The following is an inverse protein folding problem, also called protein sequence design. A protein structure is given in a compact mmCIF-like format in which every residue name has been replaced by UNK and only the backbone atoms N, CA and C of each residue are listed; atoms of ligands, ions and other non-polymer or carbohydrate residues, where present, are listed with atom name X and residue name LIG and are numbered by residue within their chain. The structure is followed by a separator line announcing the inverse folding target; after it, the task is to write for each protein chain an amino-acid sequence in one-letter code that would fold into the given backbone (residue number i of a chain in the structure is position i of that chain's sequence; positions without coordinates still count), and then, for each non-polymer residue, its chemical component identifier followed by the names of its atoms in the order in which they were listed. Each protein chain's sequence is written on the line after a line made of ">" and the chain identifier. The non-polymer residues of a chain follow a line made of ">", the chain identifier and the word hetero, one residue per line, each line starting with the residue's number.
data_IF_174570674844
#
_entry.id   IF_174570674844
#
_cell.length_a   1.000
_cell.length_b   1.000
_cell.length_c   1.000
_cell.angle_alpha   90.00
_cell.angle_beta   90.00
_cell.angle_gamma   90.00
#
_symmetry.space_group_name_H-M   'P 1'
#
loop_
_entity.id
_entity.type
_entity.pdbx_description
1 polymer ?
#
# COMPACT_ATOMS: atom_id res chain seq x y z
N UNK A 1 -2.57 -11.77 -18.60
CA UNK A 1 -3.75 -10.95 -18.63
C UNK A 1 -3.12 -10.27 -17.24
N UNK A 2 -2.54 -9.13 -17.08
CA UNK A 2 -1.96 -8.72 -15.75
C UNK A 2 -2.67 -7.72 -14.88
N UNK A 3 -3.44 -7.00 -15.03
CA UNK A 3 -4.50 -6.30 -14.56
C UNK A 3 -4.56 -6.17 -12.63
N UNK A 4 -4.77 -7.51 -12.47
CA UNK A 4 -5.27 -7.72 -10.36
C UNK A 4 -3.71 -7.55 -10.15
N UNK A 5 -2.52 -7.64 -10.69
CA UNK A 5 -1.00 -7.09 -10.25
C UNK A 5 -1.30 -5.55 -10.58
N UNK A 6 -1.52 -4.87 -10.84
CA UNK A 6 -1.33 -3.53 -11.08
C UNK A 6 -2.41 -2.80 -10.54
N UNK A 7 -3.97 -3.57 -9.98
CA UNK A 7 -4.59 -2.85 -9.13
C UNK A 7 -4.46 -3.05 -7.92
N UNK A 8 -3.94 -3.85 -7.33
CA UNK A 8 -3.51 -4.42 -6.01
C UNK A 8 -2.09 -3.47 -5.64
N UNK A 9 -1.16 -3.12 -6.44
CA UNK A 9 0.06 -2.12 -6.04
C UNK A 9 -0.69 -0.56 -6.17
N UNK A 10 -1.73 -0.77 -7.41
CA UNK A 10 -2.80 1.11 -7.10
C UNK A 10 -3.34 0.98 -5.60
N UNK A 11 -3.80 0.18 -5.66
CA UNK A 11 -4.38 -0.16 -4.30
C UNK A 11 -3.81 0.62 -3.21
N UNK A 12 -2.72 0.16 -3.12
CA UNK A 12 -1.77 0.30 -1.59
C UNK A 12 -1.23 1.84 -1.69
N UNK A 13 -0.40 2.73 -2.93
CA UNK A 13 -0.38 3.58 -3.38
C UNK A 13 -1.22 4.24 -2.88
N UNK A 14 -3.12 4.22 -3.42
CA UNK A 14 -3.89 5.46 -2.93
C UNK A 14 -4.20 5.05 -1.36
N UNK A 15 -3.98 4.02 -0.50
CA UNK A 15 -4.21 3.44 0.99
C UNK A 15 -3.25 4.37 1.53
N UNK A 16 -2.53 3.97 1.29
CA UNK A 16 -1.17 3.56 2.71
C UNK A 16 -0.51 5.51 2.29
N UNK A 17 -0.43 5.68 0.72
CA UNK A 17 0.06 6.76 0.35
C UNK A 17 -0.64 8.21 1.03
N UNK A 18 -1.88 7.94 0.81
CA UNK A 18 -2.98 9.23 1.02
C UNK A 18 -2.92 9.32 2.82
N UNK A 19 -3.39 8.16 3.46
CA UNK A 19 -3.39 8.24 4.41
C UNK A 19 -2.70 8.30 5.64
N UNK A 20 -1.27 7.88 5.38
CA UNK A 20 0.00 7.78 6.45
C UNK A 20 1.71 8.56 6.25
N UNK A 21 1.62 7.99 4.43
CA UNK A 21 3.09 8.63 4.41
C UNK A 21 2.80 10.24 4.00
N UNK A 22 2.06 10.81 3.39
CA UNK A 22 1.79 12.24 3.47
C UNK A 22 2.03 13.21 4.60
N UNK A 23 1.44 12.23 5.60
CA UNK A 23 1.63 13.42 6.72
C UNK A 23 3.14 13.50 7.36
N UNK A 24 3.59 12.18 7.21
CA UNK A 24 5.05 12.15 8.20
C UNK A 24 6.01 12.44 7.07
N UNK A 25 5.94 12.41 5.53
CA UNK A 25 6.64 13.35 5.29
C UNK A 25 6.68 14.73 4.97
N UNK A 26 5.45 15.19 5.62
CA UNK A 26 4.84 16.55 5.53
C UNK A 26 5.51 17.11 6.63
N UNK A 27 5.46 16.72 7.83
CA UNK A 27 6.61 16.42 8.98
C UNK A 27 8.18 16.92 8.79
N UNK A 28 8.70 15.62 8.39
CA UNK A 28 9.56 16.08 7.52
C UNK A 28 10.21 16.53 6.69
N UNK A 29 9.23 17.81 6.02
CA UNK A 29 9.68 18.39 4.80
C UNK A 29 11.03 19.19 4.59
N UNK A 30 11.67 20.19 5.88
CA UNK A 30 12.60 20.30 6.34
C UNK A 30 14.08 19.46 5.90
N UNK A 31 13.58 18.16 6.19
CA UNK A 31 14.64 17.20 6.39
C UNK A 31 14.82 15.90 5.55
N UNK A 32 15.15 16.59 4.14
CA UNK A 32 15.34 15.59 3.23
C UNK A 32 14.01 14.39 2.56
N UNK A 33 12.82 14.76 3.13
CA UNK A 33 11.38 14.25 2.37
C UNK A 33 11.62 13.93 1.42
N UNK A 34 12.14 14.98 0.18
CA UNK A 34 12.05 14.83 -1.28
C UNK A 34 13.00 13.61 -1.61
N UNK A 35 14.27 14.15 -1.12
CA UNK A 35 15.17 13.07 -0.98
C UNK A 35 14.82 11.27 -0.70
N UNK A 36 13.96 11.61 0.48
CA UNK A 36 13.29 9.98 0.71
C UNK A 36 12.33 9.49 -0.02
N UNK A 37 11.59 10.09 -0.60
CA UNK A 37 10.71 9.86 -2.07
C UNK A 37 11.35 9.34 -2.83
N UNK A 38 12.03 9.96 -3.62
CA UNK A 38 13.03 9.47 -5.10
C UNK A 38 13.67 8.38 -4.32
N UNK A 39 14.96 8.17 -3.31
CA UNK A 39 15.41 7.31 -3.14
C UNK A 39 14.02 5.68 -2.16
N UNK A 40 13.63 5.82 -2.09
CA UNK A 40 11.85 5.35 -1.35
C UNK A 40 11.53 4.53 -2.97
N UNK A 41 11.34 5.76 -4.16
CA UNK A 41 10.49 4.85 -5.38
C UNK A 41 11.62 4.09 -5.66
N UNK A 42 13.21 4.36 -6.05
CA UNK A 42 14.27 3.86 -7.01
C UNK A 42 14.34 2.40 -6.30
N UNK A 43 14.67 2.47 -4.74
CA UNK A 43 14.15 1.30 -4.25
C UNK A 43 13.24 0.26 -3.94
N UNK A 44 11.91 0.95 -3.72
CA UNK A 44 10.87 0.48 -4.02
C UNK A 44 10.28 -0.61 -5.45
N UNK A 45 10.45 0.38 -6.51
CA UNK A 45 10.29 -0.35 -7.57
C UNK A 45 11.15 -1.41 -8.08
N UNK A 46 13.14 -1.41 -7.82
CA UNK A 46 13.21 -2.28 -8.01
C UNK A 46 13.06 -3.12 -7.67
N UNK A 47 12.73 -3.34 -5.90
CA UNK A 47 12.42 -4.27 -5.40
C UNK A 47 10.96 -5.07 -5.45
N UNK A 48 10.33 -4.62 -6.36
CA UNK A 48 8.72 -4.79 -7.35
C UNK A 48 9.32 -5.51 -7.99
N UNK A 49 9.96 -5.36 -8.64
CA UNK A 49 10.38 -5.95 -10.24
C UNK A 49 11.02 -7.07 -9.99
N UNK A 50 12.25 -7.12 -9.16
CA UNK A 50 12.71 -8.67 -8.81
C UNK A 50 11.62 -9.42 -8.07
N UNK A 51 10.91 -9.06 -7.32
CA UNK A 51 10.06 -9.85 -6.54
C UNK A 51 9.19 -10.09 -7.52
N UNK A 52 8.48 -9.43 -8.31
CA UNK A 52 7.38 -9.81 -9.31
C UNK A 52 8.34 -11.17 -10.40
N UNK A 53 9.46 -10.81 -10.72
CA UNK A 53 9.89 -11.61 -11.28
C UNK A 53 10.42 -13.09 -10.69
N UNK A 54 10.37 -13.18 -9.74
CA UNK A 54 10.59 -13.99 -8.65
C UNK A 54 9.38 -15.19 -8.80
N UNK A 55 8.05 -14.11 -8.49
CA UNK A 55 6.85 -15.31 -8.54
C UNK A 55 6.27 -15.61 -10.04
N UNK A 56 6.99 -14.75 -11.08
CA UNK A 56 6.62 -15.00 -12.19
C UNK A 56 7.07 -17.34 -12.24
N UNK A 57 8.73 -17.19 -11.60
CA UNK A 57 8.73 -18.52 -11.62
C UNK A 57 7.78 -19.99 -10.97
N UNK A 58 7.46 -19.32 -10.35
CA UNK A 58 6.01 -19.97 -9.64
C UNK A 58 4.62 -19.88 -9.63
N UNK A 59 4.23 -20.08 -10.91
CA UNK A 59 3.23 -19.95 -11.31
C UNK A 59 1.83 -20.16 -10.79
N UNK A 60 0.97 -20.12 -10.28
CA UNK A 60 -0.64 -20.59 -9.34
C UNK A 60 -0.05 -21.29 -8.13
N UNK A 61 1.12 -20.51 -7.67
CA UNK A 61 1.22 -20.92 -5.87
C UNK A 61 1.84 -19.97 -5.28
N UNK A 62 0.77 -20.17 -4.31
CA UNK A 62 0.91 -19.13 -2.96
C UNK A 62 2.21 -19.10 -2.53
N UNK A 63 2.79 -18.02 -1.15
CA UNK A 63 4.04 -18.12 -0.43
C UNK A 63 4.24 -19.27 0.30
N UNK A 64 3.14 -20.26 1.14
CA UNK A 64 3.09 -21.62 1.25
C UNK A 64 3.82 -22.61 0.63
N UNK A 65 3.24 -22.53 -0.66
CA UNK A 65 3.41 -23.92 -1.78
C UNK A 65 5.38 -23.33 -2.11
N UNK A 66 5.42 -21.90 -2.34
CA UNK A 66 6.96 -22.16 -2.62
C UNK A 66 7.65 -22.12 -1.77
N UNK A 67 7.80 -21.85 -0.10
CA UNK A 67 8.34 -22.03 1.05
C UNK A 67 8.58 -23.55 1.10
N UNK A 68 7.78 -24.52 0.66
CA UNK A 68 7.48 -25.86 1.02
C UNK A 68 8.27 -26.39 0.25
N UNK A 69 8.55 -25.78 -1.07
CA UNK A 69 9.49 -26.56 -2.21
C UNK A 69 10.86 -26.53 -1.42
N UNK A 70 11.42 -25.29 -0.97
CA UNK A 70 13.19 -24.60 -0.42
C UNK A 70 13.32 -25.31 0.88
N UNK A 71 12.53 -25.21 1.59
CA UNK A 71 12.32 -25.24 3.24
C UNK A 71 11.39 -26.39 3.36
N UNK A 72 12.67 -27.11 4.96
CA UNK A 72 11.79 -28.13 5.35
C UNK A 72 10.63 -27.68 6.63
N UNK A 73 9.43 -28.52 6.52
CA UNK A 73 8.37 -27.63 7.53
C UNK A 73 8.47 -26.91 8.83
N UNK A 74 9.35 -27.31 9.06
CA UNK A 74 9.72 -26.41 10.74
C UNK A 74 10.11 -25.29 10.51
N UNK A 75 10.90 -25.12 9.36
CA UNK A 75 11.29 -23.72 8.93
C UNK A 75 10.03 -22.92 8.39
N UNK A 76 9.41 -23.71 7.48
CA UNK A 76 8.13 -23.15 6.73
C UNK A 76 7.19 -22.45 7.80
N UNK A 77 6.81 -23.26 8.66
CA UNK A 77 5.59 -22.93 9.61
C UNK A 77 5.72 -21.97 10.08
N UNK A 78 7.22 -21.51 10.79
CA UNK A 78 7.32 -19.86 11.56
C UNK A 78 7.38 -18.70 10.61
N UNK A 79 8.14 -19.10 9.27
CA UNK A 79 7.89 -17.93 8.49
C UNK A 79 6.96 -17.68 7.57
N UNK A 80 6.00 -18.43 7.41
CA UNK A 80 4.69 -18.29 7.15
C UNK A 80 3.81 -17.21 8.80
N UNK A 81 3.77 -17.95 9.76
CA UNK A 81 3.37 -16.96 11.11
C UNK A 81 3.67 -16.17 10.79
N UNK A 82 5.14 -15.53 10.79
CA UNK A 82 5.74 -14.08 10.91
C UNK A 82 5.07 -13.45 9.70
N UNK A 83 5.23 -13.53 8.18
CA UNK A 83 4.37 -12.71 7.00
C UNK A 83 3.05 -12.49 7.54
N UNK A 84 2.36 -13.79 8.28
CA UNK A 84 0.82 -13.49 8.37
C UNK A 84 0.51 -12.29 9.35
N UNK A 85 1.50 -12.58 10.61
CA UNK A 85 1.41 -10.69 11.75
C UNK A 85 1.76 -9.50 10.85
N UNK A 86 2.65 -9.38 10.02
CA UNK A 86 2.86 -8.34 9.47
C UNK A 86 1.85 -8.09 8.56
N UNK A 87 1.05 -8.75 7.84
CA UNK A 87 0.00 -8.53 7.21
C UNK A 87 -1.42 -7.78 8.09
N UNK A 88 -1.49 -8.84 9.06
CA UNK A 88 -2.80 -8.52 10.06
C UNK A 88 -2.48 -7.30 10.57
N UNK A 89 -0.87 -6.59 10.88
CA UNK A 89 -0.47 -5.52 11.67
C UNK A 89 -1.02 -4.02 10.60
N UNK A 90 -0.56 -4.36 9.88
CA UNK A 90 -0.60 -3.53 8.66
C UNK A 90 -2.33 -3.50 8.31
N UNK A 91 -3.12 -3.79 8.13
CA UNK A 91 -4.20 -4.26 7.92
C UNK A 91 -4.97 -3.83 9.51
N UNK A 92 -4.52 -3.56 10.77
CA UNK A 92 -5.32 -3.14 11.85
C UNK A 92 -4.46 -1.65 12.16
N UNK A 93 -3.76 -1.79 11.40
CA UNK A 93 -3.27 0.43 11.27
C UNK A 93 -3.89 0.90 10.62
N UNK A 94 -4.50 0.41 8.92
CA UNK A 94 -4.98 0.74 8.67
C UNK A 94 -6.51 1.16 9.06
N UNK A 95 -7.08 0.13 9.58
CA UNK A 95 -8.31 0.49 10.41
C UNK A 95 -8.48 1.59 11.00
N UNK A 96 -7.55 1.53 12.38
CA UNK A 96 -7.14 2.57 13.22
C UNK A 96 -7.32 3.74 12.73
N UNK A 97 -6.80 3.98 11.65
CA UNK A 97 -6.45 5.08 11.03
C UNK A 97 -7.98 5.75 10.32
N UNK A 98 -8.25 5.16 9.56
CA UNK A 98 -9.81 5.22 9.28
C UNK A 98 -10.74 5.65 10.02
N UNK A 99 -10.88 4.87 11.38
CA UNK A 99 -11.67 4.52 12.43
C UNK A 99 -11.30 6.26 12.73
N UNK A 100 -10.34 6.67 13.36
CA UNK A 100 -9.43 7.87 13.28
C UNK A 100 -10.39 8.99 12.79
N UNK A 101 -10.07 8.70 11.18
CA UNK A 101 -10.77 9.68 10.42
C UNK A 101 -12.10 10.10 10.38
N UNK A 102 -12.89 8.94 10.27
CA UNK A 102 -14.27 8.88 10.82
C UNK A 102 -14.55 9.61 11.75
N UNK A 103 -14.46 9.21 12.70
CA UNK A 103 -15.23 9.82 14.33
C UNK A 103 -14.83 11.12 14.22
N UNK A 104 -13.37 11.82 13.62
CA UNK A 104 -12.96 13.07 13.91
C UNK A 104 -14.39 14.14 12.60
N UNK A 105 -14.31 13.60 11.27
CA UNK A 105 -15.01 14.39 10.17
C UNK A 105 -16.18 13.85 9.71
N UNK A 106 -17.06 12.94 10.37
CA UNK A 106 -18.22 12.32 9.73
C UNK A 106 -18.69 12.08 11.01
N UNK A 107 -18.72 11.25 11.91
CA UNK A 107 -19.28 11.11 13.17
C UNK A 107 -19.13 11.05 14.77
N UNK A 108 -18.60 12.55 14.84
CA UNK A 108 -18.28 12.92 16.20
C UNK A 108 -18.56 12.31 17.37
N UNK A 109 -19.47 11.75 17.16
CA UNK A 109 -20.12 11.52 18.83
C UNK A 109 -20.32 9.90 19.01
N UNK A 110 -19.51 8.98 17.84
CA UNK A 110 -19.46 8.03 17.85
C UNK A 110 -17.96 7.24 18.14
N UNK A 111 -17.94 6.32 19.59
CA UNK A 111 -16.92 6.20 20.09
C UNK A 111 -16.23 5.50 19.06
N UNK A 112 -14.66 5.41 18.91
CA UNK A 112 -13.77 4.65 17.49
C UNK A 112 -13.86 3.20 17.97
N UNK A 113 -14.34 2.77 19.16
CA UNK A 113 -14.42 1.46 18.94
C UNK A 113 -15.42 0.37 18.10
N UNK A 114 -16.85 0.95 18.03
CA UNK A 114 -17.59 1.06 17.56
C UNK A 114 -17.81 0.88 16.13
N UNK A 115 -16.91 1.56 15.53
CA UNK A 115 -16.59 2.03 14.13
C UNK A 115 -15.70 0.87 13.68
N UNK A 116 -14.48 0.79 14.55
CA UNK A 116 -13.73 -0.86 14.48
C UNK A 116 -14.10 -2.10 14.64
N UNK A 117 -15.20 -2.33 15.42
CA UNK A 117 -15.97 -3.32 15.23
C UNK A 117 -16.65 -3.76 13.91
N UNK A 118 -17.44 -2.65 13.55
CA UNK A 118 -18.17 -2.97 12.30
C UNK A 118 -17.07 -3.08 11.11
N UNK A 119 -15.97 -2.20 11.07
CA UNK A 119 -14.99 -2.56 10.19
C UNK A 119 -14.50 -4.40 10.01
N UNK A 120 -13.93 -4.76 11.29
CA UNK A 120 -14.08 -6.06 11.45
C UNK A 120 -14.65 -7.01 10.98
N UNK A 121 -16.13 -6.75 11.31
CA UNK A 121 -17.15 -7.56 10.71
C UNK A 121 -17.36 -7.64 8.74
N UNK A 122 -17.11 -6.58 8.71
CA UNK A 122 -17.22 -6.35 6.83
C UNK A 122 -15.85 -6.75 6.33
N UNK A 123 -14.61 -7.24 6.86
CA UNK A 123 -13.76 -7.44 6.70
C UNK A 123 -13.79 -8.98 6.77
N UNK A 124 -13.77 -9.50 8.10
CA UNK A 124 -14.45 -10.81 8.22
C UNK A 124 -15.34 -11.43 7.17
N UNK A 125 -16.37 -10.84 6.67
CA UNK A 125 -17.40 -11.12 5.83
C UNK A 125 -16.75 -11.10 4.09
N UNK A 126 -15.57 -10.28 4.05
CA UNK A 126 -15.10 -9.87 2.59
C UNK A 126 -13.85 -10.70 2.57
N UNK A 127 -13.21 -11.42 3.74
CA UNK A 127 -12.67 -12.38 3.96
C UNK A 127 -13.09 -14.36 3.59
N UNK A 128 -14.26 -13.97 3.63
CA UNK A 128 -15.29 -15.42 3.66
C UNK A 128 -15.29 -15.39 1.97
N UNK A 129 -14.88 -14.47 1.15
CA UNK A 129 -15.62 -14.14 -0.10
C UNK A 129 -14.66 -15.02 -0.87
N UNK A 130 -14.49 -15.86 -2.29
CA UNK A 130 -13.57 -16.21 -3.25
C UNK A 130 -12.25 -15.28 -3.88
N UNK A 131 -11.24 -14.81 -3.70
CA UNK A 131 -10.34 -13.79 -4.27
C UNK A 131 -10.66 -13.40 -5.46
N UNK A 132 -11.03 -14.54 -6.17
CA UNK A 132 -11.56 -13.84 -7.60
C UNK A 132 -13.03 -12.32 -7.40
N UNK A 133 -13.56 -12.66 -6.64
CA UNK A 133 -14.88 -11.70 -6.05
C UNK A 133 -14.09 -10.04 -5.49
N UNK A 134 -13.11 -10.44 -4.39
CA UNK A 134 -12.21 -9.51 -4.25
C UNK A 134 -11.34 -9.02 -4.86
N UNK A 135 -10.92 -9.61 -5.77
CA UNK A 135 -10.16 -9.00 -6.92
C UNK A 135 -10.86 -7.95 -8.08
N UNK A 136 -12.53 -8.25 -8.01
CA UNK A 136 -13.33 -7.69 -8.76
C UNK A 136 -13.73 -6.27 -7.97
N UNK A 137 -13.82 -6.71 -6.82
CA UNK A 137 -14.67 -5.69 -5.62
C UNK A 137 -13.68 -4.55 -6.22
N UNK A 138 -12.38 -5.33 -5.92
CA UNK A 138 -11.04 -3.86 -5.92
C UNK A 138 -11.07 -3.11 -6.93
N UNK A 139 -11.05 -3.55 -8.13
CA UNK A 139 -11.17 -2.97 -9.53
C UNK A 139 -12.22 -2.09 -9.48
N UNK A 140 -13.76 -2.37 -9.06
CA UNK A 140 -14.71 -1.26 -9.20
C UNK A 140 -14.46 -0.53 -8.00
N UNK A 141 -13.63 -0.58 -6.95
CA UNK A 141 -13.54 0.66 -5.89
C UNK A 141 -12.11 2.04 -6.32
N UNK A 142 -11.49 0.97 -7.38
CA UNK A 142 -10.42 1.63 -8.03
C UNK A 142 -11.00 2.68 -8.85
N UNK A 143 -11.55 2.77 -9.55
CA UNK A 143 -12.13 3.01 -10.55
C UNK A 143 -13.26 3.92 -10.28
N UNK A 144 -13.77 4.15 -9.34
CA UNK A 144 -14.71 5.24 -8.73
C UNK A 144 -13.81 5.85 -7.58
N UNK A 145 -13.04 5.27 -6.99
CA UNK A 145 -11.85 6.21 -6.25
C UNK A 145 -10.61 7.05 -6.92
N UNK A 146 -10.17 6.75 -7.96
CA UNK A 146 -9.12 7.44 -8.62
C UNK A 146 -9.15 8.45 -9.35
N UNK A 147 -10.64 8.64 -10.09
CA UNK A 147 -10.72 10.10 -10.51
C UNK A 147 -11.40 10.78 -9.39
N UNK A 148 -12.10 10.32 -8.39
CA UNK A 148 -12.01 11.25 -6.75
C UNK A 148 -11.07 11.94 -6.54
N UNK A 149 -10.02 10.89 -6.33
CA UNK A 149 -8.59 11.77 -5.65
C UNK A 149 -7.91 12.66 -6.50
N UNK A 150 -7.81 12.26 -7.78
CA UNK A 150 -7.30 13.25 -8.38
C UNK A 150 -8.01 14.50 -8.76
N UNK A 151 -9.25 14.50 -8.83
CA UNK A 151 -10.30 15.42 -8.53
C UNK A 151 -9.78 16.67 -7.20
N UNK A 152 -9.53 16.09 -6.58
CA UNK A 152 -9.08 16.61 -5.09
C UNK A 152 -8.06 16.85 -4.89
N UNK A 153 -6.82 16.21 -5.46
CA UNK A 153 -6.14 16.96 -5.71
C UNK A 153 -5.64 18.17 -6.79
N UNK A 154 -6.33 17.70 -8.15
CA UNK A 154 -6.15 19.54 -9.00
C UNK A 154 -6.99 20.21 -8.20
N UNK A 155 -7.56 20.17 -7.06
CA UNK A 155 -8.81 21.22 -7.01
C UNK A 155 -7.81 21.81 -5.76
N UNK A 156 -7.07 21.33 -4.60
CA UNK A 156 -5.98 21.49 -3.86
C UNK A 156 -4.79 22.16 -4.64
N UNK A 157 -3.72 21.54 -5.49
CA UNK A 157 -3.12 22.70 -6.44
C UNK A 157 -3.43 24.14 -6.58
N UNK A 158 -4.98 24.33 -7.64
CA UNK A 158 -5.19 26.05 -7.69
C UNK A 158 -6.17 26.09 -6.69
N UNK A 159 -6.36 25.64 -5.48
CA UNK A 159 -6.55 26.30 -4.27
C UNK A 159 -5.75 28.29 -3.94
N UNK A 160 -6.23 28.90 -3.83
CA UNK A 160 -5.51 30.13 -3.66
C UNK A 160 -5.07 30.25 -2.13
N UNK A 161 -5.39 29.24 -1.44
CA UNK A 161 -4.73 28.96 0.08
C UNK A 161 -3.11 28.28 -0.07
N UNK A 162 -3.16 27.84 -1.65
CA UNK A 162 -1.63 27.18 -1.54
C UNK A 162 -0.78 28.28 -1.62
N UNK A 163 0.42 28.35 -0.42
CA UNK A 163 1.26 28.94 -0.37
C UNK A 163 2.44 28.70 -1.24
N UNK A 164 2.57 28.98 -2.74
CA UNK A 164 3.66 28.28 -3.51
C UNK A 164 5.04 28.73 -3.17
N UNK A 165 5.02 29.55 -2.67
CA UNK A 165 6.32 30.23 -2.04
C UNK A 165 6.92 29.54 -0.60
N UNK A 166 6.07 27.98 -0.30
CA UNK A 166 6.50 27.69 0.76
C UNK A 166 6.85 26.05 -0.07
N UNK A 167 6.09 25.78 -1.24
CA UNK A 167 6.77 24.80 -2.30
C UNK A 167 7.98 24.70 -2.43
N UNK A 168 8.22 26.30 -3.16
CA UNK A 168 9.86 26.49 -3.77
C UNK A 168 10.76 26.25 -2.29
N UNK A 169 10.43 26.85 -1.25
CA UNK A 169 11.50 26.94 0.04
C UNK A 169 11.97 25.46 0.47
N UNK A 170 11.02 24.16 -0.27
CA UNK A 170 10.93 22.30 -0.15
C UNK A 170 12.02 22.39 -0.57
N UNK A 171 12.83 22.85 -2.17
CA UNK A 171 13.38 22.64 -3.14
C UNK A 171 15.18 22.77 -2.44
N UNK A 172 15.45 23.84 -1.51
CA UNK A 172 16.62 23.91 -1.03
C UNK A 172 16.44 22.59 -0.08
N UNK A 173 16.18 21.85 0.42
CA UNK A 173 16.44 20.66 0.91
C UNK A 173 16.34 18.84 0.45
N UNK A 174 16.39 19.31 -0.92
CA UNK A 174 16.47 18.27 -2.03
C UNK A 174 17.83 17.24 -1.69
N UNK A 175 18.83 18.47 -1.61
CA UNK A 175 20.28 17.33 -1.08
C UNK A 175 20.14 17.30 0.12
N UNK A 176 19.48 17.56 0.95
CA UNK A 176 20.09 17.28 2.76
C UNK A 176 19.38 15.56 2.75
N UNK A 177 20.35 14.82 3.24
CA UNK A 177 19.85 13.70 3.53
C UNK A 177 18.83 13.05 5.10
N UNK A 178 18.46 12.56 3.70
CA UNK A 178 16.92 11.94 4.65
C UNK A 178 16.87 11.42 5.90
N UNK A 179 16.00 11.33 7.01
CA UNK A 179 16.22 10.43 7.95
C UNK A 179 15.77 8.68 7.65
N UNK A 180 16.36 7.98 8.49
CA UNK A 180 15.76 6.83 7.96
C UNK A 180 14.45 6.47 8.55
N UNK A 181 13.67 7.28 9.22
CA UNK A 181 12.17 7.12 9.45
C UNK A 181 11.68 7.56 8.01
N UNK A 182 12.12 8.61 7.28
CA UNK A 182 10.90 8.95 6.18
C UNK A 182 11.37 8.15 4.67
N UNK A 183 12.50 7.43 5.16
CA UNK A 183 12.92 6.17 4.08
C UNK A 183 11.75 5.69 4.17
N UNK A 184 11.83 4.96 5.42
CA UNK A 184 10.66 3.61 5.61
C UNK A 184 9.81 4.01 5.44
N UNK A 185 8.79 4.96 5.79
CA UNK A 185 7.56 5.28 5.53
C UNK A 185 7.59 6.12 4.04
N UNK A 186 8.64 6.50 3.44
CA UNK A 186 7.95 6.15 1.69
C UNK A 186 8.16 4.78 1.34
N UNK A 187 8.87 3.98 1.60
CA UNK A 187 8.99 2.57 1.00
C UNK A 187 7.40 2.00 1.30
N UNK A 188 7.36 2.16 2.23
CA UNK A 188 5.92 1.43 2.66
C UNK A 188 4.77 1.50 1.84
N UNK A 189 4.90 2.61 0.70
CA UNK A 189 4.46 2.97 -0.36
C UNK A 189 4.43 1.54 -1.02
N UNK A 190 5.31 0.79 -1.18
CA UNK A 190 5.60 -0.50 -2.09
C UNK A 190 5.12 -1.99 -1.45
N UNK A 191 5.59 -1.57 -0.27
CA UNK A 191 4.82 -2.91 0.69
C UNK A 191 3.89 -4.16 -0.24
N UNK A 192 3.03 -3.99 -0.80
CA UNK A 192 2.29 -4.97 -1.31
C UNK A 192 2.77 -5.49 -2.53
N UNK A 193 3.50 -5.74 -2.44
CA UNK A 193 4.34 -6.84 -3.40
C UNK A 193 4.08 -8.00 -2.64
N UNK A 194 3.22 -7.90 -0.70
CA UNK A 194 3.33 -9.03 -0.57
C UNK A 194 1.73 -9.83 -0.87
N UNK A 195 0.67 -8.83 -0.71
CA UNK A 195 -0.02 -8.89 -1.70
C UNK A 195 -0.76 -10.29 -2.82
N UNK A 196 0.41 -9.39 -3.75
CA UNK A 196 0.75 -10.63 -4.93
C UNK A 196 0.75 -11.95 -4.83
N UNK A 197 1.50 -12.13 -3.55
CA UNK A 197 1.96 -13.63 -3.18
C UNK A 197 0.37 -14.26 -3.02
N UNK A 198 -0.03 -13.82 -1.97
CA UNK A 198 -1.40 -14.44 -1.99
C UNK A 198 -2.42 -14.72 -3.17
N UNK A 199 -2.39 -13.77 -3.77
CA UNK A 199 -3.03 -13.55 -5.16
C UNK A 199 -2.35 -14.37 -6.54
N UNK A 200 -1.51 -14.70 -6.33
CA UNK A 200 -0.11 -15.06 -7.34
C UNK A 200 -1.08 -16.91 -7.74
N UNK A 201 -1.70 -17.19 -6.90
CA UNK A 201 -2.52 -18.36 -6.96
C UNK A 201 -3.90 -18.53 -8.21
N UNK A 202 -4.19 -17.25 -8.77
CA UNK A 202 -4.57 -16.72 -9.68
C UNK A 202 -4.37 -16.12 -10.89
N UNK A 203 -3.21 -15.41 -10.92
CA UNK A 203 -2.30 -15.04 -11.89
C UNK A 203 -1.88 -15.41 -12.68
N UNK A 204 -2.14 -15.40 -13.83
CA UNK A 204 -1.61 -16.83 -15.51
C UNK A 204 0.08 -16.60 -15.28
N UNK A 205 0.42 -17.30 -15.66
CA UNK A 205 2.07 -17.77 -15.60
C UNK A 205 2.93 -16.97 -16.14
N UNK A 206 2.59 -15.91 -17.05
CA UNK A 206 3.02 -14.40 -16.99
C UNK A 206 2.72 -13.39 -17.40
N UNK A 207 3.36 -12.34 -16.34
CA UNK A 207 3.02 -11.02 -16.21
C UNK A 207 4.10 -10.91 -17.08
N UNK A 208 3.28 -9.95 -18.43
CA UNK A 208 4.27 -9.02 -19.36
C UNK A 208 4.56 -7.85 -18.67
N UNK A 209 5.83 -7.96 -18.54
CA UNK A 209 6.65 -6.91 -18.26
C UNK A 209 6.43 -5.37 -18.22
N UNK A 210 5.64 -4.84 -19.47
CA UNK A 210 5.12 -3.58 -19.98
C UNK A 210 4.16 -2.78 -19.31
N UNK A 211 3.75 -3.46 -17.82
CA UNK A 211 3.35 -2.69 -17.16
C UNK A 211 3.59 -2.26 -15.63
N UNK A 212 5.53 -2.55 -15.47
CA UNK A 212 6.06 -2.63 -14.55
C UNK A 212 6.87 -1.20 -14.80
N UNK A 213 6.66 -0.47 -15.65
CA UNK A 213 7.18 1.07 -15.91
C UNK A 213 6.48 2.04 -15.80
#
# INVERSE_FOLDING_TARGET
>A
MNRYVFYTIWCNLLTIGFLFVNRLLLDDRFNGSITAILLSTIVGSLFLIFFSKALEQFPKQGLPEIFNLFFPKWVTIPLIFFFSIMIITEGCIILGVISLIITRFLLPNLASSGILVLFFLAIGWGASRSSKTVLSALELILIITTPLLYFIFIKGMFNPVLEWNAVKVMKNYIWMVPKWRSIAEASNTFSEFIALTIFNRIVPSKIKGWFIC
#
